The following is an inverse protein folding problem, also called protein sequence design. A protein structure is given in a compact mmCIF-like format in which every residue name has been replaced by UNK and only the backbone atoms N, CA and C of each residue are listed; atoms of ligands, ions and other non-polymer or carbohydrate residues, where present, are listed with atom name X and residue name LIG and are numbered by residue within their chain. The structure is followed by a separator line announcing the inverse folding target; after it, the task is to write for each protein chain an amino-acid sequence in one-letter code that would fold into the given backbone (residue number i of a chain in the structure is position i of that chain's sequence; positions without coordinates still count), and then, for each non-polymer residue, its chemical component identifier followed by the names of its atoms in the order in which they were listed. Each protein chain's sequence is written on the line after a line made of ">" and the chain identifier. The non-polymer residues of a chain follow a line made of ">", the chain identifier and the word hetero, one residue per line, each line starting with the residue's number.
data_IF_908922895984
#
_entry.id   IF_908922895984
#
_cell.length_a   1.000
_cell.length_b   1.000
_cell.length_c   1.000
_cell.angle_alpha   90.00
_cell.angle_beta   90.00
_cell.angle_gamma   90.00
#
_symmetry.space_group_name_H-M   'P 1'
#
loop_
_entity.id
_entity.type
_entity.pdbx_description
1 polymer ?
#
# COMPACT_ATOMS: atom_id res chain seq x y z
N UNK A 1 7.67 -25.25 -19.13
CA UNK A 1 7.43 -24.80 -17.24
C UNK A 1 6.55 -23.16 -17.47
N UNK A 2 5.41 -23.08 -17.46
CA UNK A 2 5.01 -21.75 -17.01
C UNK A 2 5.57 -21.22 -15.95
N UNK A 3 5.98 -19.86 -16.52
CA UNK A 3 6.95 -18.87 -15.77
C UNK A 3 5.69 -18.12 -14.86
N UNK A 4 5.96 -17.96 -13.51
CA UNK A 4 4.92 -17.18 -12.29
C UNK A 4 5.43 -16.08 -12.23
N UNK A 5 4.60 -15.06 -12.62
CA UNK A 5 5.30 -14.16 -11.87
C UNK A 5 5.63 -13.19 -10.39
N UNK A 6 6.22 -12.81 -10.40
CA UNK A 6 6.90 -12.48 -8.90
C UNK A 6 6.81 -11.36 -8.83
N UNK A 7 6.72 -10.86 -7.51
CA UNK A 7 6.76 -9.38 -6.16
C UNK A 7 7.04 -9.44 -4.99
N UNK A 8 7.92 -8.47 -4.56
CA UNK A 8 8.18 -8.32 -3.52
C UNK A 8 7.50 -7.53 -2.57
N UNK A 9 7.25 -7.43 -1.43
CA UNK A 9 6.67 -6.70 -0.62
C UNK A 9 7.87 -6.68 0.92
N UNK A 10 8.33 -5.33 0.74
CA UNK A 10 9.06 -4.84 1.55
C UNK A 10 8.38 -3.93 2.73
N UNK A 11 7.55 -5.03 3.95
CA UNK A 11 6.80 -4.20 4.98
C UNK A 11 6.54 -4.92 6.46
N UNK A 12 6.07 -4.69 7.30
CA UNK A 12 6.28 -5.13 8.89
C UNK A 12 5.05 -6.17 8.63
N UNK A 13 5.26 -7.32 9.38
CA UNK A 13 4.51 -8.22 9.87
C UNK A 13 3.56 -7.98 10.36
N UNK A 14 2.17 -8.21 10.58
CA UNK A 14 0.84 -8.38 11.76
C UNK A 14 0.27 -9.62 11.80
N UNK A 15 0.85 -9.56 12.86
CA UNK A 15 0.82 -11.25 13.80
C UNK A 15 -0.40 -11.75 13.84
N UNK A 16 -1.43 -10.14 13.58
CA UNK A 16 -2.71 -10.98 13.49
C UNK A 16 -3.19 -11.29 12.23
N UNK A 17 -2.57 -10.76 11.39
CA UNK A 17 -2.64 -11.56 9.98
C UNK A 17 -3.47 -11.13 8.84
N UNK A 18 -4.30 -9.55 9.59
CA UNK A 18 -5.28 -8.93 8.94
C UNK A 18 -4.34 -7.83 7.92
N UNK A 19 -2.93 -7.47 7.99
CA UNK A 19 -2.36 -6.36 7.40
C UNK A 19 -1.28 -6.46 7.15
N UNK A 20 -0.57 -5.73 7.18
CA UNK A 20 1.40 -5.95 6.32
C UNK A 20 1.65 -6.60 5.39
N UNK A 21 2.80 -7.48 5.24
CA UNK A 21 2.74 -8.16 4.58
C UNK A 21 2.29 -9.57 4.44
N UNK A 22 1.62 -10.16 5.70
CA UNK A 22 0.48 -11.05 5.55
C UNK A 22 -0.77 -10.65 4.64
N UNK A 23 -1.00 -9.44 4.57
CA UNK A 23 -2.30 -9.11 3.80
C UNK A 23 -2.03 -9.03 2.11
N UNK A 24 -0.35 -8.62 1.96
CA UNK A 24 0.08 -8.52 0.76
C UNK A 24 0.68 -9.81 0.22
N UNK A 25 0.85 -10.47 0.58
CA UNK A 25 0.96 -12.31 0.20
C UNK A 25 -0.53 -12.88 0.24
N UNK A 26 -1.68 -12.83 0.60
CA UNK A 26 -2.66 -13.16 0.38
C UNK A 26 -2.94 -12.49 -0.93
N UNK A 27 -2.92 -11.25 -0.84
CA UNK A 27 -3.33 -10.82 -2.52
C UNK A 27 -2.78 -11.16 -3.54
N UNK A 28 -1.58 -11.05 -3.19
CA UNK A 28 -0.62 -11.84 -4.36
C UNK A 28 -0.84 -12.90 -5.00
N UNK A 29 -0.81 -13.86 -3.88
CA UNK A 29 -1.40 -15.55 -4.50
C UNK A 29 -2.78 -15.15 -4.86
N UNK A 30 -3.89 -14.51 -4.35
CA UNK A 30 -5.05 -14.68 -4.87
C UNK A 30 -4.88 -14.20 -6.66
N UNK A 31 -4.20 -13.35 -6.66
CA UNK A 31 -3.71 -12.45 -8.09
C UNK A 31 -2.91 -13.56 -8.67
N UNK A 32 -2.88 -14.66 -8.22
CA UNK A 32 -1.72 -15.34 -9.00
C UNK A 32 -0.30 -14.70 -9.14
N UNK A 33 0.76 -14.27 -8.36
CA UNK A 33 1.71 -13.98 -8.51
C UNK A 33 2.01 -14.43 -6.97
N UNK A 34 3.68 -15.06 -7.57
CA UNK A 34 4.09 -15.59 -6.31
C UNK A 34 4.78 -14.17 -5.36
N UNK A 35 3.75 -14.05 -4.61
CA UNK A 35 4.65 -12.99 -3.62
C UNK A 35 5.73 -13.52 -3.21
N UNK A 36 7.07 -12.69 -2.09
CA UNK A 36 7.91 -12.36 -1.50
C UNK A 36 7.96 -11.67 -0.57
N UNK A 37 8.41 -11.86 0.74
CA UNK A 37 8.74 -10.56 1.64
C UNK A 37 10.10 -10.26 1.66
N UNK A 38 10.27 -9.04 2.36
CA UNK A 38 11.44 -8.83 2.94
C UNK A 38 10.96 -8.00 4.59
N UNK A 39 11.16 -8.68 5.57
CA UNK A 39 10.46 -8.14 6.85
C UNK A 39 11.28 -6.56 7.76
N UNK A 40 10.69 -5.74 7.68
CA UNK A 40 11.15 -5.02 8.05
C UNK A 40 10.86 -4.48 9.42
N UNK A 41 9.88 -5.33 10.36
CA UNK A 41 9.94 -5.39 11.61
C UNK A 41 8.61 -6.20 11.93
N UNK A 42 8.16 -6.13 13.48
CA UNK A 42 7.26 -7.28 13.76
C UNK A 42 6.19 -6.45 14.34
N UNK A 43 5.19 -6.45 13.95
CA UNK A 43 3.68 -5.33 15.03
C UNK A 43 3.04 -7.22 16.06
N UNK A 44 3.07 -6.79 17.33
CA UNK A 44 2.24 -7.42 17.45
C UNK A 44 1.25 -6.80 18.62
N UNK A 45 -0.19 -7.35 18.63
CA UNK A 45 -1.30 -6.77 19.44
C UNK A 45 -1.18 -7.11 21.05
N UNK A 46 -1.89 -5.93 21.78
CA UNK A 46 -2.23 -6.24 23.01
C UNK A 46 -3.74 -7.10 22.69
N UNK A 47 -4.20 -8.43 23.66
CA UNK A 47 -5.12 -8.98 23.21
C UNK A 47 -6.28 -8.44 23.92
N UNK A 48 -6.38 -7.88 24.92
CA UNK A 48 -7.23 -7.15 25.12
C UNK A 48 -7.74 -5.77 24.93
N UNK A 49 -7.00 -4.90 24.77
CA UNK A 49 -6.58 -3.35 23.89
C UNK A 49 -6.40 -3.19 22.74
N UNK A 50 -5.82 -4.02 22.24
CA UNK A 50 -5.13 -4.25 21.06
C UNK A 50 -4.62 -3.00 20.57
N UNK A 51 -3.36 -2.47 21.47
CA UNK A 51 -2.23 -1.45 21.74
C UNK A 51 -1.55 -1.98 20.88
N UNK A 52 -0.88 -1.88 19.93
CA UNK A 52 0.48 -2.17 18.70
C UNK A 52 1.79 -2.00 20.12
N UNK A 53 2.76 -3.12 19.63
CA UNK A 53 3.95 -2.72 19.88
C UNK A 53 5.03 -3.47 18.66
N UNK A 54 5.81 -2.43 18.44
CA UNK A 54 6.67 -2.14 16.76
C UNK A 54 7.91 -2.41 17.52
N UNK A 55 8.21 -3.69 16.42
CA UNK A 55 9.32 -4.00 16.92
C UNK A 55 10.42 -4.75 15.77
N UNK A 56 11.35 -3.22 15.44
CA UNK A 56 12.35 -3.38 13.86
C UNK A 56 12.96 -4.19 13.77
N UNK A 57 13.09 -4.94 12.57
CA UNK A 57 14.60 -5.77 12.17
C UNK A 57 15.84 -5.00 12.18
N UNK A 58 17.15 -5.33 12.48
CA UNK A 58 18.53 -5.00 12.18
C UNK A 58 18.41 -4.99 10.32
N UNK A 59 18.71 -3.53 10.60
CA UNK A 59 18.89 -2.82 8.12
C UNK A 59 19.80 -4.19 7.96
N UNK A 60 21.33 -4.83 8.20
CA UNK A 60 21.84 -5.83 8.06
C UNK A 60 20.88 -6.86 7.08
N UNK A 61 20.16 -7.56 7.97
CA UNK A 61 18.90 -8.34 7.55
C UNK A 61 18.16 -7.90 6.68
N UNK A 62 17.90 -7.07 6.80
CA UNK A 62 16.35 -6.28 5.82
C UNK A 62 17.08 -6.35 4.25
N UNK A 63 18.38 -5.84 4.37
CA UNK A 63 18.94 -5.84 2.78
C UNK A 63 19.76 -7.36 3.00
N UNK A 64 20.15 -8.38 3.68
CA UNK A 64 19.83 -9.50 3.20
C UNK A 64 18.89 -10.35 2.69
N UNK A 65 17.60 -10.15 3.30
CA UNK A 65 16.57 -10.43 2.35
C UNK A 65 16.55 -9.57 1.24
N UNK A 66 16.53 -8.07 0.75
CA UNK A 66 16.47 -7.80 -0.35
C UNK A 66 17.53 -8.43 -1.40
N UNK A 67 18.46 -8.69 -1.29
CA UNK A 67 19.83 -9.24 -2.00
C UNK A 67 18.87 -10.80 -2.19
N UNK A 68 18.53 -11.42 -1.50
CA UNK A 68 17.90 -13.37 -1.16
C UNK A 68 16.64 -12.84 -2.59
N UNK A 69 16.12 -11.85 -2.17
CA UNK A 69 14.91 -11.93 -3.41
C UNK A 69 14.81 -11.38 -4.68
N UNK A 70 16.22 -10.31 -4.60
CA UNK A 70 16.40 -9.76 -6.69
C UNK A 70 17.37 -10.32 -6.65
N UNK A 71 18.49 -10.46 -6.11
CA UNK A 71 19.10 -11.52 -7.02
C UNK A 71 19.04 -13.26 -6.98
N UNK A 72 19.02 -13.50 -5.63
CA UNK A 72 18.62 -14.83 -5.90
C UNK A 72 17.31 -15.25 -6.45
N UNK A 73 16.13 -14.91 -6.60
CA UNK A 73 14.56 -15.40 -6.82
C UNK A 73 14.46 -14.68 -8.60
N UNK A 74 14.79 -13.13 -8.48
CA UNK A 74 14.02 -11.97 -9.63
C UNK A 74 12.88 -11.90 -8.99
N UNK A 75 12.41 -10.37 -9.64
CA UNK A 75 11.10 -9.90 -9.27
C UNK A 75 10.74 -9.36 -10.24
N UNK A 76 9.33 -9.13 -10.62
CA UNK A 76 8.72 -8.53 -11.31
C UNK A 76 7.94 -6.98 -11.23
N UNK A 77 7.83 -6.95 -10.29
CA UNK A 77 7.18 -5.87 -9.56
C UNK A 77 7.79 -5.55 -7.65
N UNK A 78 7.46 -4.69 -7.32
CA UNK A 78 8.10 -4.68 -5.55
C UNK A 78 6.78 -3.54 -5.12
N UNK A 79 6.57 -3.83 -3.83
CA UNK A 79 6.31 -2.55 -3.32
C UNK A 79 6.38 -2.18 -1.83
N UNK A 80 6.86 -1.07 -1.29
CA UNK A 80 7.06 -1.21 0.11
C UNK A 80 5.38 -0.84 0.99
N UNK A 81 5.47 -1.39 2.19
CA UNK A 81 4.58 -0.86 2.86
C UNK A 81 5.16 0.19 4.55
N UNK A 82 4.93 -0.53 5.34
CA UNK A 82 5.72 0.28 6.71
C UNK A 82 7.05 0.17 6.84
N UNK A 83 7.95 1.15 6.72
CA UNK A 83 9.31 0.91 6.21
C UNK A 83 9.79 1.45 8.10
N UNK A 84 9.01 2.13 8.69
CA UNK A 84 9.42 2.51 10.32
C UNK A 84 10.78 3.29 10.95
N UNK A 85 11.86 3.57 9.37
CA UNK A 85 12.78 4.50 9.80
C UNK A 85 13.16 5.33 8.51
N UNK A 86 13.97 6.25 8.89
CA UNK A 86 14.63 6.95 7.51
C UNK A 86 15.77 6.43 6.50
N UNK A 87 16.72 5.46 7.67
CA UNK A 87 18.00 4.40 7.40
C UNK A 87 17.44 3.76 6.47
N UNK A 88 15.94 3.15 7.13
CA UNK A 88 15.43 2.16 6.28
C UNK A 88 14.69 2.62 5.06
N UNK A 89 14.34 3.37 4.98
CA UNK A 89 13.73 4.52 3.59
C UNK A 89 15.29 4.35 2.61
N UNK A 90 16.28 5.06 3.30
CA UNK A 90 17.71 4.93 2.47
C UNK A 90 17.98 4.35 1.57
N UNK A 91 17.90 2.50 2.40
CA UNK A 91 18.24 1.22 2.27
C UNK A 91 16.94 1.31 1.05
N UNK A 92 16.33 1.14 1.10
CA UNK A 92 15.07 0.88 0.08
C UNK A 92 15.40 1.82 -1.09
N UNK A 93 15.54 3.40 -0.98
CA UNK A 93 15.68 4.03 -2.11
C UNK A 93 17.33 3.67 -2.81
N UNK A 94 18.26 2.99 -2.12
CA UNK A 94 19.13 2.77 -2.87
C UNK A 94 19.25 1.35 -3.68
N UNK A 95 18.63 0.69 -3.06
CA UNK A 95 17.91 -0.63 -3.69
C UNK A 95 17.35 -0.49 -4.93
N UNK A 96 16.42 0.35 -4.94
CA UNK A 96 15.96 0.73 -6.41
C UNK A 96 16.72 1.23 -7.38
N UNK A 97 17.45 2.02 -7.17
CA UNK A 97 18.81 2.48 -8.00
C UNK A 97 19.54 1.53 -8.50
N UNK A 98 19.70 0.95 -7.39
CA UNK A 98 21.76 -0.46 -8.04
C UNK A 98 20.82 -0.99 -8.82
N UNK A 99 19.61 -1.60 -8.27
CA UNK A 99 19.00 -2.73 -9.16
C UNK A 99 18.07 -2.24 -10.24
N UNK A 100 18.29 -1.02 -10.60
CA UNK A 100 17.34 -0.42 -11.57
C UNK A 100 15.74 -0.91 -11.49
N UNK A 101 15.21 -0.99 -10.56
CA UNK A 101 13.99 -2.10 -10.55
C UNK A 101 12.39 -1.08 -10.71
N UNK A 102 11.72 -1.99 -11.77
CA UNK A 102 10.61 -1.06 -12.14
C UNK A 102 9.68 -1.54 -11.82
N UNK A 103 8.23 -1.09 -11.96
CA UNK A 103 7.04 -1.44 -11.70
C UNK A 103 7.05 -1.21 -9.80
N UNK A 104 7.54 -0.31 -9.60
CA UNK A 104 7.82 0.11 -8.20
C UNK A 104 6.55 1.11 -7.62
N UNK A 105 5.85 0.29 -6.44
CA UNK A 105 4.48 0.84 -5.68
C UNK A 105 5.31 0.95 -4.39
N UNK A 106 4.49 2.69 -3.95
CA UNK A 106 5.18 3.16 -2.89
C UNK A 106 3.43 3.39 -1.61
N UNK A 107 3.39 2.50 -0.83
CA UNK A 107 2.54 2.64 0.36
C UNK A 107 3.26 3.06 1.33
N UNK A 108 2.36 4.87 1.13
CA UNK A 108 3.98 5.56 2.28
C UNK A 108 2.94 5.83 3.58
N UNK A 109 2.63 4.51 4.27
CA UNK A 109 2.25 4.44 5.70
C UNK A 109 2.95 5.09 6.61
N UNK A 110 2.38 6.42 6.68
CA UNK A 110 2.69 7.51 7.66
C UNK A 110 1.87 7.68 9.03
N UNK A 111 1.10 7.08 8.52
CA UNK A 111 -0.11 7.39 9.41
C UNK A 111 -0.74 5.85 10.46
N UNK A 112 -1.16 5.52 11.36
CA UNK A 112 -1.83 4.66 11.84
C UNK A 112 -3.12 4.97 11.89
N UNK A 113 -3.71 3.45 11.95
CA UNK A 113 -5.46 4.03 11.55
C UNK A 113 -6.19 4.44 13.06
N UNK A 114 -7.10 5.58 12.67
CA UNK A 114 -7.50 6.05 13.14
C UNK A 114 -7.05 7.12 13.86
N UNK A 115 -5.56 7.67 13.61
CA UNK A 115 -4.87 8.69 13.65
C UNK A 115 -4.67 9.89 12.43
N UNK A 116 -4.48 11.24 12.92
CA UNK A 116 -4.22 12.27 11.82
C UNK A 116 -2.96 12.71 12.56
N UNK A 117 -2.20 12.20 12.83
CA UNK A 117 -0.62 12.23 13.28
C UNK A 117 0.30 11.67 12.55
N UNK A 118 1.17 12.06 12.11
CA UNK A 118 2.51 11.70 11.76
C UNK A 118 3.58 10.66 12.53
N UNK A 119 3.78 9.21 12.16
CA UNK A 119 4.13 8.61 13.54
C UNK A 119 5.54 8.65 13.75
N UNK A 120 6.58 8.86 12.37
CA UNK A 120 7.86 8.91 11.94
C UNK A 120 8.18 9.87 11.13
N UNK A 121 7.92 11.23 12.13
CA UNK A 121 8.49 12.17 10.95
C UNK A 121 9.67 12.52 9.93
N UNK A 122 10.76 12.09 10.30
CA UNK A 122 12.26 11.60 9.58
C UNK A 122 11.95 10.60 8.46
N UNK A 123 10.75 9.19 8.88
CA UNK A 123 10.96 8.36 7.70
C UNK A 123 9.96 9.14 6.96
N UNK A 124 8.74 10.13 7.02
CA UNK A 124 7.97 10.31 6.23
C UNK A 124 8.71 11.24 5.26
N UNK A 125 9.41 12.33 5.99
CA UNK A 125 10.26 13.09 4.84
C UNK A 125 11.17 12.20 3.90
N UNK A 126 12.12 11.53 4.16
CA UNK A 126 12.81 10.64 3.61
C UNK A 126 11.91 9.84 2.40
N UNK A 127 10.50 9.08 2.71
CA UNK A 127 9.92 8.96 2.01
C UNK A 127 9.41 9.59 0.70
N UNK A 128 8.99 11.45 1.17
CA UNK A 128 8.67 12.25 0.51
C UNK A 128 9.65 12.40 -0.54
N UNK A 129 11.42 12.68 0.31
CA UNK A 129 12.32 12.84 -0.61
C UNK A 129 12.94 11.58 -1.75
N UNK A 130 12.93 10.41 -1.19
CA UNK A 130 13.60 9.57 -1.49
C UNK A 130 12.57 8.62 -2.50
N UNK A 131 12.08 8.52 -1.54
CA UNK A 131 11.09 7.19 -2.62
C UNK A 131 9.98 7.82 -3.57
N UNK A 132 9.22 8.69 -3.23
CA UNK A 132 8.43 9.05 -4.38
C UNK A 132 8.75 9.83 -5.88
N UNK A 133 10.44 10.60 -5.40
CA UNK A 133 10.41 10.56 -7.30
C UNK A 133 11.18 9.01 -7.69
N UNK A 134 10.73 8.03 -7.36
CA UNK A 134 11.60 6.60 -7.74
C UNK A 134 10.08 5.58 -7.94
N UNK A 135 9.26 5.64 -7.53
CA UNK A 135 8.02 5.57 -7.78
C UNK A 135 7.45 5.40 -9.00
N UNK A 136 6.66 4.04 -9.40
CA UNK A 136 5.74 4.37 -11.09
C UNK A 136 4.89 4.49 -10.11
N UNK A 137 4.13 4.59 -8.90
CA UNK A 137 2.85 5.26 -8.29
C UNK A 137 3.18 5.02 -7.02
N UNK A 138 2.59 5.78 -6.37
CA UNK A 138 2.10 6.68 -4.75
C UNK A 138 0.90 6.10 -4.22
N UNK A 139 0.69 5.82 -3.24
CA UNK A 139 -0.98 5.38 -2.93
C UNK A 139 -1.53 5.91 -1.59
N UNK A 140 -0.99 7.06 -1.60
CA UNK A 140 -1.45 7.51 0.10
C UNK A 140 -2.91 7.97 0.50
N UNK A 141 -3.48 7.48 1.90
CA UNK A 141 -4.69 8.20 2.28
C UNK A 141 -5.00 9.65 2.20
N UNK A 142 -5.68 10.46 2.19
CA UNK A 142 -6.16 11.78 2.29
C UNK A 142 -5.20 12.49 3.29
N UNK A 143 -5.07 11.92 4.35
CA UNK A 143 -3.97 12.58 5.31
C UNK A 143 -2.14 12.61 4.92
N UNK A 144 -1.84 11.44 4.49
CA UNK A 144 -0.36 10.84 3.82
C UNK A 144 -0.72 11.71 2.88
N UNK A 145 -1.51 12.18 1.65
CA UNK A 145 -1.72 13.28 0.50
C UNK A 145 -1.12 14.64 0.86
N UNK A 146 -2.28 15.09 2.03
CA UNK A 146 -2.07 16.71 2.44
C UNK A 146 -0.28 16.89 2.89
N UNK A 147 -0.22 15.48 3.55
CA UNK A 147 1.57 15.38 4.20
C UNK A 147 2.53 15.65 2.59
N UNK A 148 2.13 14.94 1.53
CA UNK A 148 2.90 14.64 0.86
C UNK A 148 3.27 15.82 -0.15
N UNK A 149 1.68 16.79 -0.78
CA UNK A 149 1.44 17.54 -1.29
C UNK A 149 1.54 19.10 -0.51
N UNK A 150 2.10 19.17 0.37
CA UNK A 150 2.47 20.45 1.38
C UNK A 150 0.64 20.94 1.21
N UNK A 151 0.03 20.47 1.93
CA UNK A 151 -1.25 21.12 1.65
C UNK A 151 -1.60 20.71 3.46
N UNK A 152 -2.33 21.55 3.96
CA UNK A 152 -3.13 21.46 5.77
C UNK A 152 -4.19 20.57 5.87
N UNK A 153 -4.46 20.50 4.25
CA UNK A 153 -5.29 19.10 4.91
C UNK A 153 -6.19 18.32 2.96
N UNK A 154 -6.62 17.80 3.30
CA UNK A 154 -7.41 17.17 1.90
C UNK A 154 -8.76 16.20 2.10
N UNK A 155 -9.89 16.93 2.37
CA UNK A 155 -11.27 16.38 2.71
C UNK A 155 -11.78 16.85 1.45
N UNK A 156 -12.10 17.64 0.09
CA UNK A 156 -12.85 16.90 -0.48
C UNK A 156 -12.22 16.38 -2.28
N UNK A 157 -13.18 16.17 -3.02
CA UNK A 157 -12.47 15.46 -4.72
C UNK A 157 -11.49 16.85 -4.75
N UNK A 158 -12.10 18.23 -5.24
CA UNK A 158 -10.87 19.09 -5.75
C UNK A 158 -9.97 19.12 -4.90
N UNK A 159 -9.53 19.26 -3.74
CA UNK A 159 -8.36 19.21 -3.24
C UNK A 159 -7.46 17.82 -3.10
N UNK A 160 -8.77 16.53 -3.19
CA UNK A 160 -7.92 15.22 -3.84
C UNK A 160 -7.26 15.42 -5.35
N UNK A 161 -7.82 16.16 -6.19
CA UNK A 161 -7.43 16.30 -7.73
C UNK A 161 -6.01 17.09 -7.06
N UNK A 162 -5.80 18.41 -6.78
CA UNK A 162 -5.01 19.69 -6.42
C UNK A 162 -3.62 18.51 -5.77
N UNK A 163 -3.99 17.74 -4.82
CA UNK A 163 -2.97 17.08 -4.25
C UNK A 163 -1.73 16.00 -5.31
N UNK A 164 -3.10 15.31 -6.14
CA UNK A 164 -2.14 14.52 -6.87
C UNK A 164 -1.60 15.22 -8.00
N UNK A 165 -2.13 16.20 -8.27
CA UNK A 165 -0.92 17.29 -8.95
C UNK A 165 0.25 17.42 -8.71
N UNK A 166 0.34 18.41 -7.20
CA UNK A 166 1.70 17.94 -6.44
C UNK A 166 2.56 16.95 -6.26
N UNK A 167 1.68 16.34 -6.36
CA UNK A 167 2.46 15.01 -5.57
C UNK A 167 3.54 14.31 -7.26
N UNK A 168 2.74 14.23 -8.19
CA UNK A 168 3.36 14.10 -10.05
C UNK A 168 4.06 15.08 -9.97
N UNK A 169 3.48 16.55 -9.78
CA UNK A 169 4.96 17.71 -9.81
C UNK A 169 6.37 17.67 -8.95
N UNK A 170 5.80 17.28 -8.14
CA UNK A 170 7.38 16.67 -6.80
C UNK A 170 7.97 15.28 -7.27
N UNK A 171 7.44 14.93 -8.26
CA UNK A 171 8.69 13.80 -8.82
C UNK A 171 7.46 12.24 -9.06
N UNK A 172 6.51 11.89 -8.49
CA UNK A 172 6.01 10.51 -8.76
C UNK A 172 5.37 10.72 -10.25
N UNK A 173 5.68 9.29 -10.62
CA UNK A 173 5.19 9.25 -11.71
C UNK A 173 3.77 8.88 -12.18
N UNK A 174 3.00 8.37 -10.91
CA UNK A 174 1.24 8.20 -10.97
C UNK A 174 0.79 8.48 -9.28
N UNK A 175 -0.28 8.66 -9.27
CA UNK A 175 -0.78 8.91 -7.58
C UNK A 175 -2.34 8.14 -7.95
N UNK A 176 -2.65 7.55 -6.77
CA UNK A 176 -3.73 7.00 -6.60
C UNK A 176 -4.20 7.50 -4.82
N UNK A 177 -5.21 8.41 -4.98
CA UNK A 177 -4.87 9.17 -3.57
C UNK A 177 -6.44 8.35 -2.92
N UNK A 178 -5.89 7.44 -1.97
CA UNK A 178 -7.61 7.20 -1.10
C UNK A 178 -8.51 7.84 -0.28
N UNK A 179 -9.84 8.23 -1.02
CA UNK A 179 -10.48 9.37 -0.06
C UNK A 179 -10.88 8.34 0.90
N UNK A 180 -11.60 6.78 0.61
CA UNK A 180 -12.10 6.23 1.93
C UNK A 180 -13.23 6.63 2.19
N UNK A 181 -13.87 6.53 3.46
CA UNK A 181 -14.79 6.99 4.27
C UNK A 181 -15.27 8.52 4.92
N UNK A 182 -13.65 9.05 4.43
CA UNK A 182 -13.52 10.53 5.02
C UNK A 182 -14.01 11.60 3.76
N UNK A 183 -14.47 11.12 2.79
CA UNK A 183 -14.83 12.45 1.65
C UNK A 183 -16.49 11.62 1.34
N UNK A 184 -17.40 12.63 1.61
CA UNK A 184 -18.69 12.62 1.34
C UNK A 184 -19.61 11.82 1.64
N UNK A 185 -20.82 11.84 1.74
CA UNK A 185 -21.86 10.84 2.49
C UNK A 185 -22.14 9.27 2.33
N UNK A 186 -21.80 9.11 1.19
CA UNK A 186 -22.70 7.49 0.35
C UNK A 186 -21.49 6.30 -0.23
N UNK A 187 -20.49 7.48 -0.50
CA UNK A 187 -19.77 6.99 -1.40
C UNK A 187 -18.01 6.46 -0.95
N UNK A 188 -17.76 5.92 -1.22
CA UNK A 188 -16.10 5.61 -1.23
C UNK A 188 -15.45 5.72 -2.17
N UNK A 189 -14.82 7.46 -2.58
CA UNK A 189 -14.05 7.50 -3.73
C UNK A 189 -12.69 7.85 -3.69
N UNK A 190 -12.03 7.15 -4.67
CA UNK A 190 -10.69 7.28 -4.98
C UNK A 190 -10.04 7.71 -6.57
N UNK A 191 -8.96 8.24 -6.42
CA UNK A 191 -8.45 9.50 -7.87
C UNK A 191 -7.35 8.84 -7.82
N UNK A 192 -7.46 8.17 -9.19
CA UNK A 192 -5.85 7.95 -9.71
C UNK A 192 -5.74 9.03 -10.67
N UNK A 193 -4.79 9.53 -10.80
CA UNK A 193 -4.20 10.67 -11.88
C UNK A 193 -2.66 10.24 -12.06
N UNK A 194 -2.50 9.99 -13.70
CA UNK A 194 -0.98 9.49 -14.74
C UNK A 194 -0.40 10.10 -14.91
N UNK A 195 -0.48 11.69 -14.07
CA UNK A 195 0.12 12.61 -14.65
C UNK A 195 -0.15 13.41 -15.71
N UNK A 196 -1.77 12.94 -16.73
CA UNK A 196 -2.14 13.60 -17.97
C UNK A 196 -3.66 13.52 -17.55
N UNK A 197 -4.10 12.56 -16.84
CA UNK A 197 -5.53 12.45 -16.55
C UNK A 197 -5.87 11.84 -15.40
N UNK A 198 -7.50 12.66 -14.71
CA UNK A 198 -7.97 11.64 -13.28
C UNK A 198 -9.11 10.68 -13.98
N UNK A 199 -9.09 9.48 -13.19
CA UNK A 199 -9.67 8.60 -13.18
C UNK A 199 -10.56 8.70 -11.58
N UNK A 200 -11.79 8.91 -11.70
CA UNK A 200 -12.63 8.34 -10.48
C UNK A 200 -12.72 6.85 -9.93
N UNK A 201 -12.90 6.60 -9.23
CA UNK A 201 -13.70 5.41 -8.57
C UNK A 201 -14.11 5.65 -7.27
N UNK A 202 -15.47 5.36 -7.78
CA UNK A 202 -16.55 5.63 -6.67
C UNK A 202 -17.59 4.52 -6.41
N UNK A 203 -17.57 3.67 -5.08
CA UNK A 203 -18.06 2.73 -4.87
C UNK A 203 -19.20 3.41 -3.82
N UNK A 204 -20.17 2.70 -3.06
CA UNK A 204 -21.38 2.41 -2.35
C UNK A 204 -19.99 2.37 -0.81
N UNK A 205 -20.47 3.12 0.17
CA UNK A 205 -19.65 2.62 1.79
C UNK A 205 -20.49 1.63 2.00
N UNK A 206 -19.59 0.42 2.44
CA UNK A 206 -19.83 -0.48 2.97
C UNK A 206 -19.88 -0.67 4.47
N UNK A 207 -20.81 -1.40 5.38
CA UNK A 207 -20.81 -1.23 6.68
C UNK A 207 -21.71 -2.51 7.25
N UNK A 208 -21.00 -3.13 7.83
CA UNK A 208 -19.68 -2.90 8.81
C UNK A 208 -18.62 -2.64 8.22
N UNK A 209 -17.67 -1.26 8.47
CA UNK A 209 -16.41 -1.60 8.11
C UNK A 209 -15.29 -2.16 8.72
N UNK A 210 -15.05 -3.26 7.95
CA UNK A 210 -13.87 -4.15 8.51
C UNK A 210 -12.14 -4.30 7.85
N UNK A 211 -11.91 -2.92 8.04
CA UNK A 211 -10.92 -2.73 6.67
C UNK A 211 -9.55 -2.22 7.31
N UNK A 212 -9.15 -3.37 8.41
CA UNK A 212 -8.28 -3.74 8.47
C UNK A 212 -7.17 -4.23 7.59
N UNK A 213 -5.91 -3.88 7.01
CA UNK A 213 -5.50 -4.06 6.01
C UNK A 213 -5.89 -3.91 4.69
N UNK A 214 -6.65 -2.80 4.93
CA UNK A 214 -7.39 -2.69 3.22
C UNK A 214 -6.00 -1.84 2.18
N UNK A 215 -5.74 -0.71 2.93
CA UNK A 215 -4.59 0.17 2.23
C UNK A 215 -3.54 -1.11 1.67
N UNK A 216 -3.49 -1.73 2.87
CA UNK A 216 -1.96 -2.99 2.37
C UNK A 216 -2.71 -3.49 1.30
N UNK A 217 -3.91 -4.27 0.81
CA UNK A 217 -4.52 -4.93 0.36
C UNK A 217 -4.76 -4.37 -1.10
N UNK A 218 -4.81 -2.96 -1.02
CA UNK A 218 -4.83 -2.45 -2.62
C UNK A 218 -3.80 -1.77 -2.89
N UNK A 219 -2.75 -1.28 -2.18
CA UNK A 219 -0.95 -1.18 -2.96
C UNK A 219 -0.63 -2.90 -3.51
N UNK A 220 -1.17 -3.91 -2.96
CA UNK A 220 -0.30 -5.12 -3.15
C UNK A 220 -0.76 -5.63 -4.52
N UNK A 221 -2.78 -5.41 -4.46
CA UNK A 221 -3.13 -5.39 -5.83
C UNK A 221 -2.98 -4.94 -7.29
N UNK A 222 -2.46 -3.69 -6.93
CA UNK A 222 -1.49 -2.73 -7.79
C UNK A 222 -0.48 -3.27 -8.20
N UNK A 223 0.43 -3.76 -7.07
CA UNK A 223 1.60 -3.86 -7.57
C UNK A 223 1.38 -6.29 -8.54
N UNK A 224 0.60 -6.43 -7.52
CA UNK A 224 0.17 -7.92 -8.67
C UNK A 224 -0.32 -7.56 -10.28
N UNK A 225 -0.81 -6.28 -10.49
CA UNK A 225 -1.66 -6.23 -11.90
C UNK A 225 -0.54 -6.18 -12.43
N UNK A 226 0.67 -5.33 -12.08
CA UNK A 226 2.13 -4.85 -12.86
C UNK A 226 2.69 -5.84 -12.91
N UNK A 227 2.83 -6.80 -12.37
CA UNK A 227 3.79 -7.69 -12.03
C UNK A 227 3.46 -9.16 -13.25
N UNK A 228 2.06 -8.64 -13.41
CA UNK A 228 1.12 -9.70 -14.67
C UNK A 228 1.04 -9.12 -15.78
N UNK A 229 1.65 -7.37 -15.93
CA UNK A 229 1.62 -6.86 -17.35
C UNK A 229 0.57 -6.02 -17.39
N UNK A 230 -0.11 -5.55 -16.85
CA UNK A 230 -1.46 -5.12 -17.17
C UNK A 230 -0.55 -3.75 -17.26
N UNK A 231 -1.62 -2.61 -17.81
CA UNK A 231 -0.89 -1.11 -17.96
C UNK A 231 -1.46 -0.49 -16.30
N UNK A 232 -1.01 0.63 -15.78
CA UNK A 232 -1.24 1.42 -14.69
C UNK A 232 -2.36 1.74 -14.16
N UNK A 233 -2.87 1.93 -15.30
CA UNK A 233 -4.72 2.14 -14.73
C UNK A 233 -5.46 0.78 -14.50
N UNK A 234 -5.23 -0.02 -15.32
CA UNK A 234 -6.10 -1.61 -15.35
C UNK A 234 -5.25 -2.25 -13.87
N UNK A 235 -4.08 -1.79 -13.72
CA UNK A 235 -3.75 -2.54 -12.50
C UNK A 235 -4.22 -1.52 -10.90
N UNK A 236 -5.06 -0.22 -11.12
CA UNK A 236 -5.70 0.19 -10.28
C UNK A 236 -6.92 0.15 -9.99
N UNK A 237 -7.89 -0.01 -11.23
CA UNK A 237 -9.30 -0.53 -12.02
C UNK A 237 -9.23 -2.19 -10.95
N UNK A 238 -8.27 -2.74 -11.37
CA UNK A 238 -8.48 -4.09 -10.67
C UNK A 238 -8.37 -4.17 -9.06
N UNK A 239 -7.51 -3.04 -8.67
CA UNK A 239 -7.04 -2.98 -7.05
C UNK A 239 -8.57 -2.33 -6.44
N UNK A 240 -8.78 -1.72 -7.21
CA UNK A 240 -10.03 -1.22 -6.35
C UNK A 240 -11.45 -2.61 -6.92
N UNK A 241 -11.58 -2.74 -7.71
CA UNK A 241 -12.69 -3.88 -7.42
C UNK A 241 -12.06 -5.31 -6.39
N UNK A 242 -10.85 -5.43 -6.64
CA UNK A 242 -10.30 -6.51 -5.33
C UNK A 242 -10.54 -6.02 -4.32
N UNK A 243 -10.27 -4.83 -3.83
CA UNK A 243 -10.32 -4.05 -2.28
C UNK A 243 -11.79 -4.18 -2.03
N UNK A 244 -12.67 -3.88 -2.89
CA UNK A 244 -14.36 -3.67 -2.71
C UNK A 244 -14.66 -5.18 -2.33
N UNK A 245 -14.39 -5.82 -3.21
CA UNK A 245 -14.68 -7.16 -3.04
C UNK A 245 -14.72 -8.07 -1.53
N UNK A 246 -13.25 -7.67 -0.88
CA UNK A 246 -12.40 -7.96 0.34
C UNK A 246 -13.30 -6.92 1.40
N UNK A 247 -13.34 -6.23 1.40
CA UNK A 247 -14.39 -5.09 2.19
C UNK A 247 -15.45 -5.85 2.17
N UNK A 248 -16.21 -6.10 1.29
CA UNK A 248 -17.78 -6.47 1.33
C UNK A 248 -17.84 -7.63 2.01
N UNK A 249 -16.76 -8.40 1.82
CA UNK A 249 -17.10 -10.00 2.76
C UNK A 249 -15.70 -10.15 3.62
N UNK A 250 -15.54 -8.87 4.26
CA UNK A 250 -14.64 -8.93 5.44
C UNK A 250 -15.33 -9.48 6.97
N UNK A 251 -14.90 -9.61 7.74
CA UNK A 251 -15.14 -10.51 9.19
C UNK A 251 -14.30 -9.85 9.98
N UNK A 252 -15.17 -9.89 10.94
CA UNK A 252 -14.35 -9.73 12.90
C UNK A 252 -13.45 -11.15 13.40
N UNK A 253 -11.63 -10.33 13.27
CA UNK A 253 -10.78 -11.32 13.65
C UNK A 253 -11.36 -11.50 15.30
N UNK A 254 -11.67 -10.38 16.20
CA UNK A 254 -11.96 -10.18 17.42
C UNK A 254 -13.19 -9.47 17.12
N UNK A 255 -13.61 -8.78 18.97
CA UNK A 255 -14.02 -7.90 19.42
C UNK A 255 -14.27 -6.53 19.01
N UNK A 256 -12.75 -6.28 18.59
CA UNK A 256 -12.33 -4.80 18.22
C UNK A 256 -12.06 -4.68 17.01
N UNK A 257 -11.82 -5.47 16.18
CA UNK A 257 -10.99 -4.97 15.23
C UNK A 257 -11.47 -6.28 14.07
N UNK A 258 -11.93 -5.88 12.74
CA UNK A 258 -12.54 -6.96 11.10
C UNK A 258 -11.44 -6.69 10.48
N UNK A 259 -11.09 -7.13 9.80
CA UNK A 259 -9.95 -7.37 8.46
C UNK A 259 -11.28 -7.71 7.38
N UNK A 260 -10.08 -7.00 6.21
CA UNK A 260 -10.56 -7.43 5.08
C UNK A 260 -10.34 -9.43 4.38
N UNK A 261 -11.59 -9.68 3.66
CA UNK A 261 -11.35 -10.91 2.76
C UNK A 261 -11.01 -10.93 1.74
N UNK A 262 -9.58 -11.20 1.51
CA UNK A 262 -8.41 -11.57 0.69
C UNK A 262 -9.22 -12.61 -0.48
N UNK A 263 -9.71 -13.59 0.17
CA UNK A 263 -10.33 -14.52 -0.58
C UNK A 263 -11.95 -14.44 -1.57
N UNK A 264 -12.54 -13.07 -1.23
CA UNK A 264 -13.48 -13.00 -1.23
C UNK A 264 -13.67 -12.11 -3.11
N UNK A 265 -12.62 -11.76 -3.71
CA UNK A 265 -12.57 -11.46 -4.95
C UNK A 265 -13.06 -13.07 -6.10
N UNK A 266 -12.14 -14.20 -5.63
CA UNK A 266 -11.90 -15.22 -6.26
C UNK A 266 -13.51 -15.76 -6.44
N UNK A 267 -14.31 -15.59 -5.18
CA UNK A 267 -15.57 -15.93 -4.27
C UNK A 267 -16.34 -15.46 -4.84
N UNK A 268 -16.74 -14.20 -5.32
CA UNK A 268 -17.60 -13.52 -4.97
C UNK A 268 -17.95 -12.35 -6.36
N UNK A 269 -16.35 -12.89 -7.25
CA UNK A 269 -16.87 -12.02 -8.43
C UNK A 269 -18.03 -12.55 -9.24
N UNK A 270 -19.00 -12.27 -10.17
CA UNK A 270 -19.42 -12.20 -10.95
C UNK A 270 -18.73 -12.18 -12.53
#
# INVERSE_FOLDING_TARGET
>A
MTLMNKALTIAGSDTSGGAGMEADIKTMEELGVYGMPALTCIVTMHPTTWEHSVFPLPLDLVEKQLVTAIEGVGINAMKTGMLGSAELVELVAATIDKYNLQNVVIDPVMVCKGCDLILVPDAAESIKKLLMPRCDIITPNTVEAAYLADMPEVTTVEQIKEAAEKIVAAGAKSVVIKGGERLSDNSAIDIFYDGKEFTEMAVPKIYPSYNHGAGCTFSAAITSGLANGLSMKEAVLQAKKFVTAALKHGFAINNIVGCTNHTAYRKYSE
#
